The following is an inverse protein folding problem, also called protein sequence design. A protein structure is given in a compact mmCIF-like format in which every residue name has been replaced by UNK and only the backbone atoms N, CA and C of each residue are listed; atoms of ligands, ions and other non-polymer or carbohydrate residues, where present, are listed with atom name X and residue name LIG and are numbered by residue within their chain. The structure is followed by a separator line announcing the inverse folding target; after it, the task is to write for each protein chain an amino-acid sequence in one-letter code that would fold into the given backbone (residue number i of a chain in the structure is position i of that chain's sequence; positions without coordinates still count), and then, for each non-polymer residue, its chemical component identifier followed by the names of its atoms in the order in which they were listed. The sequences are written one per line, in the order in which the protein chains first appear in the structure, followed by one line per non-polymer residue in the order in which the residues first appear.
data_IF_692558771054
#
_entry.id   IF_692558771054
#
_cell.length_a   1.000
_cell.length_b   1.000
_cell.length_c   1.000
_cell.angle_alpha   90.00
_cell.angle_beta   90.00
_cell.angle_gamma   90.00
#
_symmetry.space_group_name_H-M   'P 1'
#
loop_
_entity.id
_entity.type
_entity.pdbx_description
1 polymer ?
#
# COMPACT_ATOMS: atom_id res chain seq x y z
N UNK A 1 -3.15 19.69 0.02
CA UNK A 1 -3.87 18.17 0.53
C UNK A 1 -5.23 18.20 0.64
N UNK A 2 -5.87 19.42 0.89
CA UNK A 2 -7.22 19.53 1.10
C UNK A 2 -7.75 19.09 -0.60
N UNK A 3 -7.18 19.62 -1.81
CA UNK A 3 -7.66 19.42 -3.28
C UNK A 3 -7.65 18.09 -3.54
N UNK A 4 -7.12 16.54 -2.84
CA UNK A 4 -6.76 15.54 -3.72
C UNK A 4 -7.93 14.87 -2.53
N UNK A 5 -8.83 15.62 -1.74
CA UNK A 5 -9.65 14.60 -0.84
C UNK A 5 -11.20 15.82 -1.23
N UNK A 6 -11.63 16.14 -2.03
CA UNK A 6 -12.54 17.13 -2.21
C UNK A 6 -13.74 16.29 -2.96
N UNK A 7 -14.96 16.33 -2.36
CA UNK A 7 -16.04 15.76 -2.62
C UNK A 7 -16.79 15.00 -3.37
N UNK A 8 -16.62 15.90 -4.84
CA UNK A 8 -16.44 15.68 -6.17
C UNK A 8 -15.72 14.08 -6.35
N UNK A 9 -14.46 14.38 -6.00
CA UNK A 9 -13.40 13.06 -6.11
C UNK A 9 -14.08 12.13 -5.11
N UNK A 10 -14.89 11.93 -3.71
CA UNK A 10 -14.97 11.46 -2.99
C UNK A 10 -16.15 10.63 -3.63
N UNK A 11 -16.92 10.91 -4.48
CA UNK A 11 -18.25 10.29 -5.30
C UNK A 11 -17.78 9.54 -6.60
N UNK A 12 -16.26 9.13 -6.47
CA UNK A 12 -15.86 8.75 -7.43
C UNK A 12 -15.26 7.40 -7.21
N UNK A 13 -14.75 7.63 -5.98
CA UNK A 13 -14.02 6.78 -5.22
C UNK A 13 -12.78 7.29 -4.09
N UNK A 14 -12.47 6.25 -3.21
CA UNK A 14 -11.29 6.64 -2.26
C UNK A 14 -10.06 5.76 -2.66
N UNK A 15 -8.84 6.67 -2.34
CA UNK A 15 -7.45 6.29 -2.16
C UNK A 15 -7.14 6.09 -0.89
N UNK A 16 -6.57 5.28 -0.16
CA UNK A 16 -6.10 5.94 0.89
C UNK A 16 -4.55 5.27 0.99
N UNK A 17 -3.33 6.31 0.93
CA UNK A 17 -2.27 6.19 1.18
C UNK A 17 -2.08 5.79 2.43
N UNK A 18 -1.19 4.96 2.51
CA UNK A 18 -0.70 4.24 3.88
C UNK A 18 1.03 4.85 4.18
N UNK A 19 1.47 5.40 4.88
CA UNK A 19 3.08 5.59 4.59
C UNK A 19 3.74 4.42 5.70
N UNK A 20 4.92 4.71 5.11
CA UNK A 20 5.79 3.26 6.14
C UNK A 20 6.07 3.87 7.44
N UNK A 21 6.82 3.10 8.21
CA UNK A 21 7.48 4.09 9.76
C UNK A 21 7.78 5.18 9.89
N UNK A 22 8.09 5.72 9.18
CA UNK A 22 8.13 7.42 8.98
C UNK A 22 7.51 7.80 9.36
N UNK A 23 5.96 7.69 9.00
CA UNK A 23 4.64 8.66 8.93
C UNK A 23 4.78 9.85 7.70
N UNK A 24 3.65 10.92 8.21
CA UNK A 24 3.76 11.53 6.75
C UNK A 24 4.90 11.95 6.22
N UNK A 25 5.31 11.79 5.34
CA UNK A 25 6.64 12.57 4.95
C UNK A 25 6.30 13.16 3.47
N UNK A 26 7.34 13.68 2.44
CA UNK A 26 7.48 13.70 1.01
C UNK A 26 7.18 12.66 0.36
N UNK A 27 7.58 11.10 0.87
CA UNK A 27 7.69 9.76 0.06
C UNK A 27 5.88 9.91 -0.20
N UNK A 28 5.00 9.23 0.80
CA UNK A 28 3.53 9.53 0.79
C UNK A 28 2.96 10.72 -0.16
N UNK A 29 3.75 11.78 0.25
CA UNK A 29 3.37 12.84 -0.93
C UNK A 29 3.60 13.04 -2.56
N UNK A 30 4.67 12.21 -2.70
CA UNK A 30 5.40 11.68 -3.97
C UNK A 30 3.98 10.64 -4.41
N UNK A 31 3.50 10.18 -3.78
CA UNK A 31 2.50 8.61 -4.42
C UNK A 31 1.73 9.53 -4.79
N UNK A 32 0.76 10.42 -3.61
CA UNK A 32 -0.17 11.21 -4.00
C UNK A 32 -0.39 11.83 -5.35
N UNK A 33 0.68 12.15 -4.99
CA UNK A 33 0.88 13.39 -6.24
C UNK A 33 1.28 12.67 -7.53
N UNK A 34 1.65 11.34 -7.84
CA UNK A 34 1.54 10.29 -8.78
C UNK A 34 0.88 10.11 -9.16
N UNK A 35 0.19 9.46 -8.54
CA UNK A 35 -1.98 9.07 -8.76
C UNK A 35 -2.61 10.73 -9.24
N UNK A 36 -2.69 11.27 -7.93
CA UNK A 36 -3.01 12.61 -9.11
C UNK A 36 -2.61 13.05 -10.88
N UNK A 37 -1.29 12.95 -10.84
CA UNK A 37 -1.06 13.39 -12.11
C UNK A 37 -1.05 12.56 -13.37
N UNK A 38 -1.64 11.30 -13.00
CA UNK A 38 -2.47 10.16 -13.90
C UNK A 38 -3.51 10.52 -14.36
N UNK A 39 -4.07 11.33 -13.20
CA UNK A 39 -5.90 11.67 -14.07
C UNK A 39 -6.62 10.42 -12.76
N UNK A 40 -6.09 9.67 -11.43
CA UNK A 40 -6.73 9.07 -11.00
C UNK A 40 -8.11 9.88 -10.02
N UNK A 41 -9.25 9.68 -10.89
CA UNK A 41 -9.74 10.44 -10.43
C UNK A 41 -10.90 10.76 -9.09
N UNK A 42 -10.25 9.67 -8.03
CA UNK A 42 -10.73 9.31 -6.87
C UNK A 42 -10.28 10.53 -5.95
N UNK A 43 -10.86 10.41 -4.96
CA UNK A 43 -10.57 10.87 -3.70
C UNK A 43 -9.10 10.54 -3.16
N UNK A 44 -7.79 11.02 -2.84
CA UNK A 44 -6.65 10.38 -2.15
C UNK A 44 -6.68 11.12 -0.98
N UNK A 45 -6.65 10.58 0.57
CA UNK A 45 -6.00 10.48 1.22
C UNK A 45 -4.57 10.20 1.79
N UNK A 46 -3.95 10.82 2.57
CA UNK A 46 -2.66 10.48 3.21
C UNK A 46 -3.03 9.95 4.41
N UNK A 47 -3.07 8.85 5.23
CA UNK A 47 -3.23 8.35 5.92
C UNK A 47 -2.15 8.00 7.53
N UNK A 48 -2.01 8.75 7.87
CA UNK A 48 -0.52 8.82 9.06
C UNK A 48 -1.56 7.67 10.11
N UNK A 49 -0.84 6.59 9.76
CA UNK A 49 -0.98 5.54 10.96
C UNK A 49 -0.02 5.20 11.75
N UNK A 50 1.15 6.10 12.52
CA UNK A 50 2.13 6.39 13.03
C UNK A 50 1.81 7.27 14.24
N UNK A 51 3.22 6.64 15.09
CA UNK A 51 3.32 7.90 16.44
C UNK A 51 4.28 8.71 16.03
N UNK A 52 4.36 8.98 14.84
CA UNK A 52 5.60 10.01 14.33
C UNK A 52 6.80 9.52 13.97
N UNK A 53 8.28 10.25 13.36
CA UNK A 53 8.86 9.29 12.94
C UNK A 53 10.03 9.09 14.04
N UNK A 54 9.68 9.81 15.04
CA UNK A 54 11.08 9.25 16.18
C UNK A 54 10.68 8.12 16.86
N UNK A 55 9.79 7.01 16.32
CA UNK A 55 8.88 6.45 17.19
C UNK A 55 9.00 4.88 15.54
N UNK A 56 9.98 4.67 14.56
CA UNK A 56 10.24 4.30 13.86
C UNK A 56 10.27 2.35 14.33
N UNK A 57 10.74 1.96 15.34
CA UNK A 57 11.17 0.91 15.57
C UNK A 57 9.72 0.29 16.60
N UNK A 58 9.06 1.34 16.92
CA UNK A 58 7.89 1.02 17.55
C UNK A 58 6.40 0.98 17.11
N UNK A 59 6.08 2.09 15.66
CA UNK A 59 5.89 1.72 14.94
C UNK A 59 5.85 -0.10 13.67
N UNK A 60 7.28 -0.03 13.61
CA UNK A 60 7.48 -1.50 13.01
C UNK A 60 6.47 -2.68 13.67
N UNK A 61 7.05 -2.30 15.58
CA UNK A 61 6.75 -3.72 16.08
C UNK A 61 5.66 -3.96 16.97
N UNK A 62 4.78 -2.78 17.22
CA UNK A 62 3.77 -2.31 18.37
C UNK A 62 2.53 -3.47 17.61
N UNK A 63 2.04 -4.14 17.56
CA UNK A 63 1.17 -5.06 17.57
C UNK A 63 -0.60 -4.20 18.28
N UNK A 64 0.18 -3.73 19.28
CA UNK A 64 -0.97 -2.56 19.79
C UNK A 64 -1.33 -1.56 19.08
N UNK A 65 -0.27 -1.03 18.42
CA UNK A 65 -0.90 0.06 17.45
C UNK A 65 -1.57 -0.45 16.42
N UNK A 66 -0.35 -1.30 15.74
CA UNK A 66 -1.31 -2.31 14.22
C UNK A 66 -2.77 -2.63 14.62
N UNK A 67 -3.03 -2.84 15.72
CA UNK A 67 -4.69 -3.60 16.05
C UNK A 67 -5.58 -2.64 15.96
N UNK A 68 -4.77 -1.22 16.72
CA UNK A 68 -5.76 -0.11 16.73
C UNK A 68 -6.02 0.67 15.53
N UNK A 69 -5.15 1.22 14.66
CA UNK A 69 -4.87 1.42 13.74
C UNK A 69 -5.99 0.73 12.16
N UNK A 70 -5.38 -0.30 12.63
CA UNK A 70 -6.68 -1.56 11.54
C UNK A 70 -7.88 -1.06 12.05
N UNK A 71 -8.48 -1.44 13.23
CA UNK A 71 -9.42 -1.20 13.69
C UNK A 71 -10.09 0.47 13.08
N UNK A 72 -9.39 1.66 13.06
CA UNK A 72 -9.65 2.55 12.48
C UNK A 72 -10.05 2.49 10.85
N UNK A 73 -9.31 2.52 10.19
CA UNK A 73 -8.88 2.02 9.27
C UNK A 73 -10.72 0.90 8.27
N UNK A 74 -10.78 -0.04 9.22
CA UNK A 74 -11.95 -0.72 8.97
C UNK A 74 -12.94 0.10 8.99
N UNK A 75 -12.89 0.66 10.23
CA UNK A 75 -14.43 1.69 10.20
C UNK A 75 -14.62 2.79 9.06
N UNK A 76 -13.22 3.47 9.09
CA UNK A 76 -13.13 4.61 7.63
C UNK A 76 -13.83 3.69 6.32
N UNK A 77 -13.19 2.60 6.15
CA UNK A 77 -13.44 1.82 5.04
C UNK A 77 -15.27 1.51 4.63
N UNK A 78 -15.68 1.22 5.84
CA UNK A 78 -17.15 0.75 6.29
C UNK A 78 -18.11 1.87 6.09
N UNK A 79 -17.49 3.12 6.73
CA UNK A 79 -18.05 4.36 6.75
C UNK A 79 -18.11 4.99 5.14
N UNK A 80 -17.13 4.77 4.43
CA UNK A 80 -16.94 5.39 3.05
C UNK A 80 -18.26 4.33 2.32
N UNK A 81 -17.98 3.01 2.33
CA UNK A 81 -19.19 1.86 1.76
C UNK A 81 -20.23 2.19 1.41
N UNK A 82 -20.31 2.41 3.30
CA UNK A 82 -22.05 3.04 3.21
C UNK A 82 -22.30 4.16 2.88
N UNK A 83 -21.44 5.63 2.47
CA UNK A 83 -22.10 6.42 2.09
C UNK A 83 -21.77 6.57 0.80
N UNK A 84 -21.39 5.89 0.11
CA UNK A 84 -20.74 5.98 -1.74
C UNK A 84 -20.30 4.70 -2.33
N UNK A 85 -22.18 4.04 -2.01
CA UNK A 85 -22.26 2.32 -2.23
C UNK A 85 -21.45 2.00 -3.61
N UNK A 86 -20.94 0.97 -4.07
CA UNK A 86 -20.15 0.53 -5.28
C UNK A 86 -19.25 1.37 -5.57
N UNK A 87 -18.81 2.09 -4.95
CA UNK A 87 -17.30 3.19 -5.79
C UNK A 87 -16.45 2.33 -4.72
N UNK A 88 -15.05 2.53 -5.70
CA UNK A 88 -13.97 1.93 -5.24
C UNK A 88 -13.45 2.39 -4.89
N UNK A 89 -12.72 1.64 -3.85
CA UNK A 89 -11.60 1.75 -2.45
C UNK A 89 -10.33 1.28 -3.06
N UNK A 90 -9.32 1.69 -2.90
CA UNK A 90 -8.11 1.34 -3.32
C UNK A 90 -7.03 1.33 -1.93
N UNK A 91 -6.49 0.55 -1.06
CA UNK A 91 -5.54 1.05 0.04
C UNK A 91 -3.99 0.91 -1.08
N UNK A 92 -2.69 2.05 -1.09
CA UNK A 92 -1.55 1.98 -1.14
C UNK A 92 -0.58 2.12 -0.23
N UNK A 93 -0.14 1.36 -0.29
CA UNK A 93 0.45 1.03 1.40
C UNK A 93 2.01 1.11 0.77
N UNK A 94 2.95 1.99 1.11
CA UNK A 94 4.39 1.93 1.17
C UNK A 94 4.90 1.08 2.52
N UNK A 95 5.88 -0.03 2.35
CA UNK A 95 6.88 -0.49 3.49
C UNK A 95 6.02 -1.14 4.88
N UNK A 96 5.74 -0.22 6.08
CA UNK A 96 5.13 -0.93 6.85
C UNK A 96 3.80 -0.01 6.82
N UNK A 97 3.25 0.54 6.21
CA UNK A 97 1.83 0.94 5.27
C UNK A 97 1.45 -0.55 4.96
N UNK A 98 2.19 -1.25 3.61
CA UNK A 98 1.81 -1.80 2.95
C UNK A 98 1.28 -3.17 3.73
N UNK A 99 2.19 -3.50 4.52
CA UNK A 99 2.16 -4.48 5.55
C UNK A 99 0.36 -4.46 6.93
N UNK A 100 0.20 -2.74 6.66
CA UNK A 100 -0.97 -2.57 7.33
C UNK A 100 -2.14 -3.02 6.24
N UNK A 101 -1.97 -2.39 5.04
CA UNK A 101 -3.17 -2.47 4.18
C UNK A 101 -3.57 -3.86 4.14
N UNK A 102 -2.32 -4.88 4.06
CA UNK A 102 -3.16 -6.32 3.98
C UNK A 102 -3.59 -6.93 5.67
N UNK A 103 -3.22 -6.00 6.89
CA UNK A 103 -4.27 -6.64 8.28
C UNK A 103 -4.82 -5.85 7.99
N UNK A 104 -5.58 -5.03 7.30
CA UNK A 104 -6.51 -4.11 7.16
C UNK A 104 -8.00 -4.56 6.50
N UNK A 105 -7.27 -5.03 5.20
CA UNK A 105 -8.25 -6.01 4.36
C UNK A 105 -8.99 -6.97 4.93
N UNK A 106 -7.57 -7.63 5.93
CA UNK A 106 -8.24 -9.12 6.77
C UNK A 106 -9.14 -8.99 7.91
N UNK A 107 -8.92 -8.02 7.92
CA UNK A 107 -10.39 -7.54 9.33
C UNK A 107 -12.12 -7.03 8.79
N UNK A 108 -11.61 -6.88 7.22
CA UNK A 108 -13.12 -6.36 7.07
C UNK A 108 -14.16 -7.28 7.19
N UNK A 109 -15.57 -7.25 7.34
CA UNK A 109 -16.23 -8.19 7.90
C UNK A 109 -16.67 -8.67 6.54
N UNK A 110 -17.09 -10.27 6.78
CA UNK A 110 -17.51 -10.88 5.27
C UNK A 110 -18.55 -9.97 4.53
N UNK A 111 -18.83 -9.98 3.55
CA UNK A 111 -19.89 -8.99 2.42
C UNK A 111 -19.10 -7.80 1.91
N UNK A 112 -18.11 -7.60 3.01
CA UNK A 112 -17.08 -5.96 2.86
C UNK A 112 -16.06 -6.37 1.91
N UNK A 113 -15.68 -5.91 0.83
CA UNK A 113 -14.07 -5.56 0.09
C UNK A 113 -13.75 -4.55 -0.32
N UNK A 114 -12.02 -4.58 -0.52
CA UNK A 114 -11.87 -3.05 -1.17
C UNK A 114 -11.15 -4.03 -2.19
N UNK A 115 -11.38 -2.93 -3.54
CA UNK A 115 -11.29 -2.83 -4.96
C UNK A 115 -9.73 -3.40 -5.22
N UNK A 116 -8.80 -3.19 -4.57
CA UNK A 116 -7.18 -3.28 -4.62
C UNK A 116 -6.63 -2.78 -3.19
N UNK A 117 -5.38 -4.32 -2.98
CA UNK A 117 -4.26 -3.61 -2.37
C UNK A 117 -3.22 -3.14 -4.07
N UNK A 118 -2.26 -1.93 -3.39
CA UNK A 118 -1.16 -1.60 -4.06
C UNK A 118 0.17 -1.70 -2.79
N UNK A 119 0.86 -2.63 -2.66
CA UNK A 119 1.84 -2.99 -1.91
C UNK A 119 3.31 -2.50 -2.60
N UNK A 120 4.16 -1.26 -1.87
CA UNK A 120 5.09 -0.92 -2.58
C UNK A 120 6.52 -0.89 -1.48
N UNK A 121 6.90 -2.26 -2.07
CA UNK A 121 7.55 -2.80 -1.15
C UNK A 121 7.64 -3.10 0.45
N UNK A 122 6.58 -3.67 0.43
CA UNK A 122 5.63 -3.63 1.76
C UNK A 122 6.75 -4.79 3.10
N UNK A 123 6.78 -4.19 4.15
CA UNK A 123 7.77 -4.54 5.13
C UNK A 123 7.15 -5.42 5.82
N UNK A 124 6.14 -6.83 5.47
CA UNK A 124 5.91 -7.80 6.23
C UNK A 124 6.34 -9.12 5.59
N UNK A 125 6.32 -10.08 6.48
CA UNK A 125 7.11 -11.53 5.83
C UNK A 125 6.79 -12.20 4.63
N UNK A 126 7.53 -13.00 4.17
CA UNK A 126 7.25 -13.74 2.71
C UNK A 126 6.60 -14.78 3.50
N UNK A 127 6.36 -15.43 4.60
CA UNK A 127 5.45 -16.60 4.95
C UNK A 127 4.00 -16.06 5.23
N UNK A 128 3.58 -14.56 5.24
CA UNK A 128 2.32 -13.79 5.61
C UNK A 128 1.27 -14.54 4.85
N UNK A 129 -0.20 -15.18 5.39
CA UNK A 129 -0.83 -15.40 4.55
C UNK A 129 -1.90 -14.82 4.19
N UNK A 130 -2.23 -14.59 2.61
CA UNK A 130 -2.83 -13.88 2.28
C UNK A 130 -4.35 -14.03 1.80
N UNK A 131 -4.62 -15.40 2.50
CA UNK A 131 -5.94 -15.97 2.25
C UNK A 131 -6.87 -15.01 3.03
N UNK A 132 -6.75 -14.35 4.12
CA UNK A 132 -7.95 -13.57 4.49
C UNK A 132 -8.28 -12.05 3.69
N UNK A 133 -6.97 -11.34 3.78
CA UNK A 133 -6.78 -10.56 2.48
C UNK A 133 -7.47 -10.61 1.26
N UNK A 134 -7.16 -11.90 1.21
CA UNK A 134 -7.52 -12.08 -0.43
C UNK A 134 -9.13 -12.10 -0.81
N UNK A 135 -9.55 -12.76 0.58
CA UNK A 135 -11.31 -12.83 0.79
C UNK A 135 -11.86 -12.09 0.34
N UNK A 136 -11.30 -10.29 0.82
CA UNK A 136 -11.57 -8.99 1.23
C UNK A 136 -11.10 -8.35 0.16
N UNK A 137 -10.68 -8.78 -0.74
CA UNK A 137 -10.53 -7.94 -2.47
C UNK A 137 -11.11 -8.20 -3.42
N UNK A 138 -11.60 -7.51 -4.08
CA UNK A 138 -12.42 -7.55 -5.49
C UNK A 138 -11.39 -7.85 -6.87
N UNK A 139 -10.40 -7.25 -7.07
CA UNK A 139 -9.70 -7.12 -7.68
C UNK A 139 -8.03 -8.07 -8.14
N UNK A 140 -7.63 -7.97 -7.17
CA UNK A 140 -6.18 -8.16 -6.32
C UNK A 140 -5.05 -7.52 -5.73
N UNK A 141 -4.19 -8.08 -5.42
CA UNK A 141 -3.09 -7.64 -4.60
C UNK A 141 -1.59 -7.38 -5.40
N UNK A 142 -1.28 -6.19 -5.58
CA UNK A 142 -0.11 -5.65 -6.16
C UNK A 142 1.05 -5.62 -5.46
N UNK A 143 2.03 -6.55 -5.81
CA UNK A 143 2.99 -6.28 -4.78
C UNK A 143 4.05 -6.25 -5.47
N UNK A 144 5.14 -4.55 -5.45
CA UNK A 144 6.16 -4.13 -6.10
C UNK A 144 7.54 -4.15 -5.33
N UNK A 145 8.12 -5.16 -5.68
CA UNK A 145 8.89 -5.98 -4.94
C UNK A 145 10.44 -5.26 -5.35
N UNK A 146 11.63 -5.59 -4.66
CA UNK A 146 12.75 -5.12 -5.07
C UNK A 146 14.12 -5.06 -3.79
N UNK A 147 14.93 -6.11 -4.90
CA UNK A 147 16.08 -7.08 -4.28
C UNK A 147 17.12 -5.97 -3.87
N UNK A 148 17.33 -4.88 -4.46
CA UNK A 148 17.77 -3.65 -4.34
C UNK A 148 17.84 -2.71 -3.40
N UNK A 149 16.38 -3.32 -2.41
CA UNK A 149 16.06 -2.91 -1.20
C UNK A 149 16.83 -3.69 -0.42
N UNK A 150 18.12 -4.19 0.31
CA UNK A 150 19.08 -4.87 0.96
C UNK A 150 19.23 -4.46 1.97
N UNK A 151 19.06 -3.13 2.13
CA UNK A 151 19.31 -2.07 3.88
C UNK A 151 18.20 -2.04 4.75
N UNK A 152 17.10 -1.43 4.07
CA UNK A 152 15.78 -1.47 5.08
C UNK A 152 14.72 -2.78 5.13
N UNK A 153 14.71 -3.23 3.76
CA UNK A 153 13.88 -4.63 3.69
C UNK A 153 14.38 -5.65 3.94
N UNK A 154 15.80 -6.38 3.38
CA UNK A 154 16.63 -7.07 3.97
C UNK A 154 17.29 -7.09 5.57
N UNK A 155 18.12 -6.38 5.52
CA UNK A 155 18.97 -5.92 6.91
C UNK A 155 18.04 -5.57 8.14
N UNK A 156 17.26 -4.68 8.13
CA UNK A 156 16.65 -3.90 8.66
C UNK A 156 15.42 -5.08 9.75
N UNK A 157 14.73 -5.46 8.71
CA UNK A 157 13.93 -6.09 8.64
C UNK A 157 13.73 -7.55 9.46
N UNK A 158 15.30 -8.46 9.14
CA UNK A 158 15.91 -9.17 9.96
C UNK A 158 16.06 -9.05 11.34
N UNK A 159 17.11 -7.84 11.48
CA UNK A 159 17.45 -7.32 12.73
C UNK A 159 16.38 -7.14 13.91
N UNK A 160 15.38 -6.22 13.20
CA UNK A 160 14.23 -5.61 13.98
C UNK A 160 13.38 -6.34 13.61
N UNK A 161 12.67 -7.04 12.99
CA UNK A 161 11.58 -8.12 12.67
C UNK A 161 10.69 -7.55 11.78
N UNK A 162 9.79 -7.83 10.84
CA UNK A 162 8.30 -7.68 10.29
C UNK A 162 7.35 -6.99 10.73
N UNK A 163 6.78 -6.41 10.55
CA UNK A 163 5.11 -6.09 10.97
C UNK A 163 4.30 -7.10 11.64
N UNK A 164 4.49 -8.52 11.45
CA UNK A 164 4.41 -9.74 11.61
C UNK A 164 4.72 -10.45 13.05
N UNK A 165 6.07 -9.64 12.59
CA UNK A 165 6.81 -9.88 13.61
C UNK A 165 7.67 -11.07 13.12
N UNK A 166 8.42 -11.38 11.86
CA UNK A 166 9.21 -12.13 11.35
C UNK A 166 10.44 -11.97 11.37
N UNK A 167 11.62 -12.14 11.75
CA UNK A 167 13.66 -11.94 11.59
C UNK A 167 13.71 -12.52 10.41
N UNK A 168 12.72 -12.11 9.21
CA UNK A 168 13.58 -12.46 8.10
C UNK A 168 13.52 -11.12 6.94
N UNK A 169 14.06 -11.28 5.37
CA UNK A 169 13.71 -10.33 4.76
C UNK A 169 12.54 -10.38 4.30
N UNK A 170 11.97 -9.09 3.96
CA UNK A 170 10.26 -9.26 4.08
C UNK A 170 9.83 -8.93 2.47
N UNK A 171 8.54 -9.17 2.28
CA UNK A 171 8.36 -9.79 1.30
C UNK A 171 8.37 -8.44 0.04
N UNK A 172 8.28 -7.52 0.47
CA UNK A 172 8.63 -6.29 -0.20
C UNK A 172 10.12 -6.39 -0.84
N UNK A 173 11.23 -7.24 -0.29
CA UNK A 173 12.53 -7.76 -0.89
C UNK A 173 12.39 -8.87 -1.93
N UNK A 174 12.09 -9.60 -1.70
CA UNK A 174 11.67 -11.36 -2.06
C UNK A 174 10.67 -11.98 -2.43
N UNK A 175 9.89 -11.12 -2.33
CA UNK A 175 8.30 -11.44 -2.52
C UNK A 175 7.76 -12.79 -1.55
N UNK A 176 6.35 -12.91 -2.18
CA UNK A 176 5.63 -13.87 -1.01
C UNK A 176 6.02 -15.06 -1.30
N UNK A 177 5.82 -16.27 -0.50
CA UNK A 177 5.78 -18.19 -0.94
C UNK A 177 4.98 -18.01 -1.48
N UNK A 178 5.90 -18.79 -3.00
CA UNK A 178 4.46 -19.39 -3.69
C UNK A 178 4.37 -20.90 -3.32
N UNK A 179 2.63 -21.29 -3.72
CA UNK A 179 1.74 -21.13 -4.97
C UNK A 179 1.27 -19.94 -4.05
N UNK A 180 0.62 -18.45 -5.54
CA UNK A 180 -0.17 -17.46 -4.87
C UNK A 180 -1.28 -17.92 -5.57
N UNK A 181 -2.13 -17.35 -5.29
CA UNK A 181 -3.54 -16.99 -5.88
C UNK A 181 -3.44 -16.11 -7.18
N UNK A 182 -3.97 -16.08 -8.39
CA UNK A 182 -3.95 -15.38 -9.58
C UNK A 182 -4.11 -14.25 -9.45
N UNK A 183 -4.84 -14.00 -8.33
CA UNK A 183 -4.80 -12.41 -7.70
C UNK A 183 -3.70 -11.86 -6.97
N UNK A 184 -2.91 -12.46 -7.20
CA UNK A 184 -1.50 -11.88 -6.52
C UNK A 184 -0.59 -11.63 -7.77
N UNK A 185 0.17 -10.13 -7.99
CA UNK A 185 0.55 -9.86 -8.80
C UNK A 185 1.95 -9.43 -8.20
N UNK A 186 2.71 -10.51 -8.30
CA UNK A 186 4.29 -10.14 -7.78
C UNK A 186 4.90 -9.23 -9.36
N UNK A 187 5.12 -7.90 -8.68
CA UNK A 187 6.06 -7.46 -9.69
C UNK A 187 7.20 -6.51 -9.00
N UNK A 188 8.61 -7.53 -9.64
CA UNK A 188 9.93 -7.19 -9.58
C UNK A 188 10.14 -6.09 -9.93
N UNK A 189 11.74 -5.21 -9.32
CA UNK A 189 11.70 -4.39 -9.93
C UNK A 189 12.57 -4.57 -11.65
N UNK A 190 11.87 -3.89 -12.06
CA UNK A 190 13.23 -3.77 -13.69
C UNK A 190 13.33 -2.63 -13.68
N UNK A 191 14.67 -2.80 -14.89
CA UNK A 191 15.55 -1.77 -15.24
C UNK A 191 15.07 -0.70 -15.79
N UNK A 192 13.71 -0.91 -16.63
CA UNK A 192 13.14 0.27 -17.71
C UNK A 192 12.39 1.19 -15.97
N UNK A 193 12.40 1.16 -15.12
CA UNK A 193 11.70 1.90 -13.27
C UNK A 193 12.95 2.84 -13.46
N UNK A 194 13.86 2.67 -13.72
CA UNK A 194 15.62 3.54 -13.63
C UNK A 194 14.76 4.79 -14.49
N UNK A 195 13.81 4.89 -15.51
CA UNK A 195 13.65 5.96 -16.39
C UNK A 195 12.77 6.80 -15.59
N UNK A 196 11.89 6.35 -14.54
CA UNK A 196 11.01 6.75 -14.20
C UNK A 196 11.14 7.12 -12.41
N UNK A 197 12.58 7.15 -12.10
CA UNK A 197 13.45 7.30 -10.85
C UNK A 197 13.18 6.67 -9.75
N UNK A 198 12.93 5.48 -10.38
CA UNK A 198 13.14 4.19 -9.49
C UNK A 198 14.38 3.44 -9.71
N UNK A 199 15.10 3.67 -8.57
CA UNK A 199 16.11 2.89 -9.02
C UNK A 199 16.56 1.62 -7.67
N UNK A 200 14.95 0.92 -7.93
CA UNK A 200 15.45 -0.26 -6.95
C UNK A 200 15.07 -0.21 -5.35
N UNK A 201 15.55 0.95 -4.82
CA UNK A 201 15.86 1.42 -3.69
C UNK A 201 14.13 1.37 -2.71
N UNK A 202 14.49 1.70 -1.17
CA UNK A 202 13.06 1.63 -0.68
C UNK A 202 12.35 3.09 -0.54
N UNK A 203 13.34 4.41 -0.51
CA UNK A 203 12.61 5.65 -0.80
C UNK A 203 12.46 5.68 -2.35
N UNK A 204 13.10 5.30 -2.87
CA UNK A 204 13.08 5.73 -4.96
C UNK A 204 11.50 5.04 -5.18
N UNK A 205 11.08 3.78 -4.68
CA UNK A 205 9.98 3.49 -5.55
C UNK A 205 8.93 4.13 -5.15
N UNK A 206 8.64 5.62 -4.25
CA UNK A 206 7.44 6.58 -3.82
C UNK A 206 7.67 7.35 -5.15
N UNK A 207 8.24 7.46 -5.69
CA UNK A 207 9.09 8.77 -7.04
C UNK A 207 7.67 9.08 -7.50
N UNK A 208 7.20 10.21 -7.48
CA UNK A 208 5.83 10.51 -8.50
C UNK A 208 5.96 10.19 -9.73
N UNK A 209 6.63 10.22 -10.66
CA UNK A 209 7.08 10.03 -12.17
C UNK A 209 6.87 8.08 -12.47
N UNK A 210 7.36 7.66 -11.26
CA UNK A 210 7.06 5.81 -11.37
C UNK A 210 5.78 5.50 -10.83
N UNK A 211 5.01 6.30 -9.77
CA UNK A 211 4.10 5.69 -9.22
C UNK A 211 2.70 5.79 -10.37
N UNK A 212 3.02 7.28 -11.08
CA UNK A 212 2.28 7.72 -12.04
C UNK A 212 2.56 7.11 -13.48
N UNK A 213 3.42 6.55 -13.77
CA UNK A 213 3.28 5.65 -14.76
C UNK A 213 3.17 4.17 -14.39
N UNK A 214 3.27 3.35 -13.11
CA UNK A 214 3.68 2.16 -13.23
C UNK A 214 2.23 1.76 -11.94
N UNK A 215 1.83 2.59 -11.22
CA UNK A 215 1.18 2.14 -10.20
C UNK A 215 -0.75 2.56 -10.23
N UNK A 216 -0.48 4.18 -10.80
CA UNK A 216 -2.06 4.76 -11.07
C UNK A 216 -2.77 4.01 -12.06
N UNK A 217 -1.90 3.39 -13.56
CA UNK A 217 -2.68 2.66 -14.42
C UNK A 217 -3.20 1.58 -13.59
N UNK A 218 -3.59 1.13 -12.45
CA UNK A 218 -4.09 -0.20 -11.82
C UNK A 218 -5.40 0.59 -11.40
N UNK A 219 -5.58 1.60 -10.96
CA UNK A 219 -6.50 2.15 -9.99
C UNK A 219 -7.45 3.30 -11.17
N UNK A 220 -6.97 3.40 -12.32
CA UNK A 220 -8.20 3.83 -13.44
C UNK A 220 -9.13 3.00 -13.31
N UNK A 221 -10.06 3.40 -14.08
CA UNK A 221 -10.98 3.10 -14.87
C UNK A 221 -10.95 2.26 -15.82
N UNK A 222 -11.28 1.11 -16.26
CA UNK A 222 -10.92 -0.10 -17.58
C UNK A 222 -11.19 0.95 -18.72
N UNK A 223 -10.41 1.02 -19.65
CA UNK A 223 -10.50 1.99 -20.89
C UNK A 223 -9.89 3.13 -20.41
N UNK A 224 -9.43 3.65 -19.62
CA UNK A 224 -9.13 5.89 -18.96
C UNK A 224 -7.24 5.28 -19.28
N UNK A 225 -6.22 4.40 -19.76
CA UNK A 225 -5.45 4.20 -20.19
C UNK A 225 -4.93 4.28 -21.74
N UNK A 226 -5.40 4.23 -22.47
CA UNK A 226 -4.90 3.87 -24.33
C UNK A 226 -5.08 4.87 -24.78
N UNK A 227 -4.42 6.31 -24.60
CA UNK A 227 -4.13 7.61 -25.44
C UNK A 227 -2.91 7.86 -24.84
#
# INVERSE_FOLDING_TARGET
MKAWLERERLEQGYVIVLPGIEGRSYLNRGIAAGLNDAGVPYGIEIYDWTEGPLWGVYNLRSRKLHARQVAILKDKILGYRAAHPGKPVYLVGHSGGGALSLLTAAALPEGTAVTGLVLIVPAISPRFSLDASLARVERGIWNYRSYGDCIYLGLLTTLFGTVDGWHVPAAGAVGFRRPLDPRVHEVPFQRAMFRDWNTGGHLTCTNRTFIRKWIAPILLPDGAGQD
#
